data_IF_488870581104
#
_entry.id   IF_488870581104
#
_cell.length_a   1.000
_cell.length_b   1.000
_cell.length_c   1.000
_cell.angle_alpha   90.00
_cell.angle_beta   90.00
_cell.angle_gamma   90.00
#
_symmetry.space_group_name_H-M   'P 1'
#
loop_
_entity.id
_entity.type
_entity.pdbx_description
1 polymer ?
#
# COMPACT_ATOMS: atom_id res chain seq x y z
N UNK A 1 14.63 -3.56 -0.14
CA UNK A 1 15.37 -4.61 -0.86
C UNK A 1 16.51 -4.90 -0.29
N UNK A 2 16.49 -6.05 -0.92
CA UNK A 2 17.77 -7.62 -0.13
C UNK A 2 18.72 -7.65 -1.30
N UNK A 3 19.71 -6.74 -1.87
CA UNK A 3 20.83 -7.17 -2.39
C UNK A 3 21.99 -7.60 -1.43
N UNK A 4 21.68 -7.37 -0.38
CA UNK A 4 23.25 -7.28 0.67
C UNK A 4 24.16 -6.30 0.91
N UNK A 5 23.75 -5.07 -0.46
CA UNK A 5 24.56 -3.79 -0.64
C UNK A 5 24.52 -3.06 0.43
N UNK A 6 25.34 -2.85 1.27
CA UNK A 6 25.40 -1.26 2.50
C UNK A 6 25.20 0.12 1.22
N UNK A 7 25.67 -0.07 0.33
CA UNK A 7 25.98 1.05 -1.10
C UNK A 7 24.58 1.38 -1.11
N UNK A 8 23.68 0.24 -1.34
CA UNK A 8 22.46 0.45 -1.99
C UNK A 8 21.06 1.02 -1.04
N UNK A 9 21.53 0.40 0.15
CA UNK A 9 20.73 0.97 2.01
C UNK A 9 20.62 2.27 2.14
N UNK A 10 22.21 2.74 1.56
CA UNK A 10 22.58 4.28 1.89
C UNK A 10 22.06 4.97 0.67
N UNK A 11 22.16 4.44 -0.61
CA UNK A 11 21.48 5.59 -1.73
C UNK A 11 19.99 5.46 -1.37
N UNK A 12 19.08 4.75 -1.04
CA UNK A 12 17.87 4.24 -0.35
C UNK A 12 17.55 5.36 0.20
N UNK A 13 17.98 5.75 1.41
CA UNK A 13 17.78 6.44 2.30
C UNK A 13 18.27 7.84 2.05
N UNK A 14 18.82 8.27 1.35
CA UNK A 14 19.15 9.42 1.00
C UNK A 14 18.54 9.59 -0.11
N UNK A 15 17.87 9.13 -1.08
CA UNK A 15 16.81 9.27 -1.93
C UNK A 15 15.65 9.38 -1.11
N UNK A 16 15.00 8.43 -0.44
CA UNK A 16 14.13 8.72 0.91
C UNK A 16 13.40 10.15 1.46
N UNK A 17 15.08 10.91 1.63
CA UNK A 17 14.50 12.19 1.85
C UNK A 17 14.03 13.14 1.07
N UNK A 18 14.50 12.93 -0.40
CA UNK A 18 13.84 13.41 -1.50
C UNK A 18 12.66 13.50 -2.16
N UNK A 19 12.22 11.90 -2.00
CA UNK A 19 11.08 11.38 -2.80
C UNK A 19 9.32 11.83 -2.02
N UNK A 20 8.66 12.59 -2.34
CA UNK A 20 7.19 12.62 -2.07
C UNK A 20 6.16 11.55 -2.66
N UNK A 21 6.83 10.51 -2.90
CA UNK A 21 5.86 9.15 -3.33
C UNK A 21 7.28 8.01 -2.88
N UNK A 22 6.72 6.84 -2.59
CA UNK A 22 7.31 5.59 -2.23
C UNK A 22 6.33 4.47 -2.09
N UNK A 23 6.53 3.54 -3.53
CA UNK A 23 5.73 2.32 -3.89
C UNK A 23 6.87 1.07 -3.33
N UNK A 24 6.69 0.53 -2.65
CA UNK A 24 7.13 -0.96 -2.08
C UNK A 24 6.81 -2.05 -2.50
N UNK A 25 7.29 -2.45 -3.14
CA UNK A 25 7.58 -3.94 -3.65
C UNK A 25 7.91 -5.09 -2.52
N UNK A 26 6.97 -6.09 -2.37
CA UNK A 26 7.49 -7.24 -1.38
C UNK A 26 7.70 -8.44 -2.09
N UNK A 27 9.03 -9.19 -1.59
CA UNK A 27 9.82 -10.10 -2.11
C UNK A 27 8.88 -11.47 -1.81
N UNK A 28 7.94 -11.49 -0.48
CA UNK A 28 6.97 -12.60 -0.08
C UNK A 28 5.88 -12.82 -0.78
N UNK A 29 5.20 -11.33 -1.13
CA UNK A 29 4.07 -11.60 -2.07
C UNK A 29 4.59 -12.06 -3.64
N UNK A 30 5.30 -11.83 -4.18
CA UNK A 30 5.82 -12.07 -5.07
C UNK A 30 6.28 -13.80 -5.40
N UNK A 31 7.01 -14.28 -4.29
CA UNK A 31 7.25 -15.55 -3.82
C UNK A 31 6.08 -16.13 -4.12
N UNK A 32 5.13 -15.55 -3.62
CA UNK A 32 3.44 -16.55 -3.18
C UNK A 32 3.02 -16.44 -4.42
N UNK A 33 2.98 -15.61 -5.48
CA UNK A 33 2.44 -15.26 -6.62
C UNK A 33 1.57 -14.57 -6.62
N UNK A 34 1.62 -13.63 -5.47
CA UNK A 34 0.47 -12.46 -5.44
C UNK A 34 0.79 -11.33 -6.33
N UNK A 35 0.30 -10.93 -7.33
CA UNK A 35 0.38 -9.33 -7.77
C UNK A 35 -0.77 -8.96 -8.16
N UNK A 36 -0.80 -7.13 -7.93
CA UNK A 36 0.38 -6.74 -7.81
C UNK A 36 1.13 -6.88 -6.47
N UNK A 37 2.66 -6.84 -5.92
CA UNK A 37 2.97 -7.65 -5.33
C UNK A 37 3.54 -6.30 -4.33
N UNK A 38 2.81 -4.90 -4.13
CA UNK A 38 3.30 -3.98 -3.36
C UNK A 38 2.68 -4.08 -1.82
N UNK A 39 2.90 -3.41 -1.00
CA UNK A 39 3.02 -3.02 0.40
C UNK A 39 2.17 -2.10 0.73
N UNK A 40 0.72 -1.91 0.85
CA UNK A 40 0.10 -1.26 1.02
C UNK A 40 0.20 -0.42 2.34
N UNK A 41 0.68 -0.94 3.66
CA UNK A 41 0.76 -0.03 4.68
C UNK A 41 2.42 0.65 4.82
N UNK A 42 3.62 0.13 3.82
CA UNK A 42 4.76 0.91 3.89
C UNK A 42 4.43 1.51 2.73
N UNK A 43 3.77 1.83 1.66
CA UNK A 43 3.73 2.50 0.38
C UNK A 43 2.93 3.77 0.85
N UNK A 44 3.51 4.62 -0.02
CA UNK A 44 2.57 5.89 0.76
C UNK A 44 2.70 7.16 -0.19
N UNK A 45 1.99 8.28 -0.05
CA UNK A 45 2.65 9.76 -0.80
C UNK A 45 2.33 10.54 0.56
N UNK A 46 3.66 11.63 0.43
CA UNK A 46 3.37 13.05 1.80
C UNK A 46 2.54 13.78 0.92
N UNK A 47 1.73 14.55 1.62
CA UNK A 47 0.56 15.84 1.50
C UNK A 47 -0.36 14.56 0.47
N UNK A 48 -0.89 13.75 0.47
CA UNK A 48 -1.77 12.71 -0.07
C UNK A 48 -3.36 13.66 -0.22
N UNK A 49 -3.83 14.62 1.35
CA UNK A 49 -4.57 15.44 1.09
C UNK A 49 -4.90 16.44 -0.10
N UNK A 50 -3.54 16.50 -0.63
CA UNK A 50 -3.82 17.76 -2.15
C UNK A 50 -4.43 17.10 -3.03
N UNK A 51 -3.83 15.73 -3.17
CA UNK A 51 -4.28 14.74 -4.18
C UNK A 51 -5.61 13.98 -4.36
N UNK A 52 -6.13 13.81 -2.99
CA UNK A 52 -7.32 12.60 -3.23
C UNK A 52 -8.91 13.51 -2.41
N UNK A 53 -9.73 13.56 -2.41
CA UNK A 53 -11.22 14.23 -1.94
C UNK A 53 -10.86 13.88 -0.71
N UNK A 54 -11.41 14.61 0.25
CA UNK A 54 -11.57 14.15 1.84
C UNK A 54 -12.19 13.17 2.14
N UNK A 55 -13.30 12.38 1.60
CA UNK A 55 -13.90 11.76 1.55
C UNK A 55 -13.11 9.83 1.28
N UNK A 56 -12.52 10.69 0.23
CA UNK A 56 -11.55 9.16 -0.32
C UNK A 56 -10.58 8.67 0.95
N UNK A 57 -10.12 10.28 1.13
CA UNK A 57 -8.76 9.91 1.77
C UNK A 57 -9.11 9.24 3.10
N UNK A 58 -10.39 9.90 4.19
CA UNK A 58 -10.47 9.23 4.96
C UNK A 58 -11.47 7.60 4.79
N UNK A 59 -11.49 7.30 3.94
CA UNK A 59 -11.86 6.06 3.48
C UNK A 59 -10.29 5.01 3.33
N UNK A 60 -9.78 5.69 2.84
CA UNK A 60 -8.04 5.23 2.48
C UNK A 60 -7.14 4.81 3.44
N UNK A 61 -7.48 5.93 4.74
CA UNK A 61 -7.26 5.76 5.84
C UNK A 61 -7.40 4.84 7.14
N UNK A 62 -9.06 5.07 7.23
CA UNK A 62 -9.90 4.00 7.62
C UNK A 62 -9.57 2.22 7.38
N UNK A 63 -8.94 2.27 5.63
CA UNK A 63 -8.61 0.87 4.90
C UNK A 63 -6.93 0.59 5.59
N UNK A 64 -6.18 1.32 5.66
CA UNK A 64 -4.97 1.25 6.40
C UNK A 64 -4.92 0.81 7.94
N UNK A 65 -6.06 1.79 8.34
CA UNK A 65 -5.88 1.45 9.91
C UNK A 65 -6.53 -0.07 10.07
N UNK A 66 -7.28 -0.60 9.42
CA UNK A 66 -8.16 -2.39 9.61
C UNK A 66 -6.63 -2.94 9.60
N UNK A 67 -6.01 -2.58 8.39
CA UNK A 67 -5.23 -3.75 7.75
C UNK A 67 -3.86 -3.50 8.78
N UNK A 68 -3.28 -2.27 9.29
CA UNK A 68 -2.37 -2.45 10.68
C UNK A 68 -3.04 -3.21 11.45
N UNK A 69 -4.34 -3.60 11.90
CA UNK A 69 -4.38 -4.73 12.70
C UNK A 69 -4.14 -6.36 12.76
N UNK A 70 -4.20 -6.34 11.60
CA UNK A 70 -3.67 -8.05 11.13
C UNK A 70 -2.46 -7.94 11.23
N UNK A 71 -2.63 -9.55 11.78
CA UNK A 71 -1.13 -9.86 12.22
C UNK A 71 -0.28 -10.82 11.18
N UNK A 72 -0.33 -10.61 10.04
CA UNK A 72 0.03 -11.00 8.73
C UNK A 72 0.02 -9.68 7.74
N UNK A 73 1.33 -8.88 7.54
CA UNK A 73 1.08 -7.68 7.45
C UNK A 73 1.28 -8.39 5.24
N UNK A 74 1.86 -9.30 4.92
CA UNK A 74 1.25 -9.94 3.55
C UNK A 74 -0.28 -10.08 3.09
N UNK A 75 -0.90 -11.01 4.86
CA UNK A 75 -1.98 -11.08 4.02
C UNK A 75 -2.96 -9.99 3.19
N UNK A 76 -2.88 -8.42 3.87
CA UNK A 76 -3.55 -7.65 3.59
C UNK A 76 -3.25 -7.21 2.71
N UNK A 77 -2.14 -7.16 1.41
CA UNK A 77 -2.00 -6.68 0.77
C UNK A 77 -3.36 -7.61 -0.42
N UNK A 78 -3.18 -9.45 -0.09
CA UNK A 78 -3.47 -10.33 -0.69
C UNK A 78 -5.16 -9.92 -0.78
N UNK A 79 -5.59 -9.36 0.32
CA UNK A 79 -6.78 -9.23 0.65
C UNK A 79 -7.62 -8.09 -0.27
N UNK A 80 -7.01 -6.97 -0.17
CA UNK A 80 -7.00 -5.84 -0.92
C UNK A 80 -7.23 -6.16 -2.30
N UNK A 81 -6.54 -6.90 -3.07
CA UNK A 81 -6.44 -6.99 -4.19
C UNK A 81 -7.60 -8.22 -4.28
N UNK A 82 -7.80 -8.78 -3.68
CA UNK A 82 -9.17 -10.11 -3.84
C UNK A 82 -10.56 -9.04 -3.65
N UNK A 83 -10.53 -7.93 -2.83
CA UNK A 83 -11.57 -7.16 -2.71
C UNK A 83 -12.02 -6.11 -4.60
N UNK A 84 -10.72 -5.71 -4.43
CA UNK A 84 -10.76 -4.51 -5.79
C UNK A 84 -10.89 -5.32 -7.33
N UNK A 85 -10.47 -6.53 -7.21
CA UNK A 85 -11.03 -7.87 -8.25
C UNK A 85 -12.85 -8.25 -8.48
N UNK A 86 -13.76 -8.07 -7.27
CA UNK A 86 -14.74 -8.21 -7.31
C UNK A 86 -15.25 -6.89 -7.46
N UNK A 87 -14.76 -5.81 -7.65
CA UNK A 87 -15.17 -4.43 -7.99
C UNK A 87 -14.74 -3.68 -9.60
N UNK A 88 -16.00 -3.12 -10.19
CA UNK A 88 -15.21 -2.89 -11.52
C UNK A 88 -14.86 -1.50 -11.65
N UNK A 89 -15.05 -1.07 -10.52
CA UNK A 89 -13.62 0.55 -10.16
C UNK A 89 -13.03 0.46 -8.96
N UNK A 90 -12.74 1.14 -8.29
CA UNK A 90 -12.12 2.18 -7.46
C UNK A 90 -13.14 2.86 -6.57
N UNK A 91 -14.25 3.10 -7.53
CA UNK A 91 -15.12 3.87 -7.17
C UNK A 91 -16.11 3.02 -6.17
N UNK A 92 -16.29 1.99 -6.51
CA UNK A 92 -17.02 0.76 -6.12
C UNK A 92 -17.16 0.19 -5.20
N UNK A 93 -14.99 -0.19 -4.73
CA UNK A 93 -14.54 -0.19 -3.85
C UNK A 93 -14.25 0.48 -2.78
N UNK A 94 -14.21 1.42 -2.89
CA UNK A 94 -14.08 2.52 -1.35
C UNK A 94 -15.66 2.56 -0.61
N UNK A 95 -16.57 2.67 -1.37
CA UNK A 95 -18.08 2.91 -1.53
C UNK A 95 -18.74 1.36 -0.61
N UNK A 96 -17.85 -0.02 -1.08
CA UNK A 96 -17.61 -1.10 -0.41
C UNK A 96 -17.25 -1.16 0.79
N UNK A 97 -15.96 -1.17 1.43
CA UNK A 97 -15.28 -1.02 2.35
C UNK A 97 -15.27 0.14 3.39
N UNK A 98 -15.83 1.10 3.03
CA UNK A 98 -16.29 2.21 3.69
C UNK A 98 -17.67 2.15 4.22
N UNK A 99 -18.32 0.98 3.97
CA UNK A 99 -19.66 0.59 4.79
C UNK A 99 -19.37 0.22 6.15
N UNK A 100 -19.58 0.91 6.85
CA UNK A 100 -20.13 0.41 8.38
C UNK A 100 -21.80 0.73 8.51
#
# INVERSE_FOLDING_TARGET
MDTGSKMDELIFEEFKGTGNMELRLDRNLADRRIYPAFDILKSGTRKEELLLKAEDLDKMNGIRRIFDTLTDKNEATAMVIEQMIKTKDNSEFLKKIGKR
#
